data_IF_014594593844
#
_entry.id   IF_014594593844
#
_cell.length_a   1.000
_cell.length_b   1.000
_cell.length_c   1.000
_cell.angle_alpha   90.00
_cell.angle_beta   90.00
_cell.angle_gamma   90.00
#
_symmetry.space_group_name_H-M   'P 1'
#
loop_
_entity.id
_entity.type
_entity.pdbx_description
1 polymer ?
#
# COMPACT_ATOMS: atom_id res chain seq x y z
N UNK A 1 8.48 -6.65 12.18
CA UNK A 1 8.79 -7.57 10.63
C UNK A 1 7.97 -7.19 9.74
N UNK A 2 8.13 -7.07 8.56
CA UNK A 2 7.32 -6.29 7.50
C UNK A 2 6.98 -7.45 6.79
N UNK A 3 5.82 -7.53 6.66
CA UNK A 3 4.75 -7.95 6.47
C UNK A 3 4.87 -8.54 4.72
N UNK A 4 4.51 -9.69 4.24
CA UNK A 4 5.12 -10.03 2.53
C UNK A 4 4.06 -8.39 1.94
N UNK A 5 2.82 -8.56 1.87
CA UNK A 5 2.01 -7.88 1.54
C UNK A 5 2.52 -6.66 1.47
N UNK A 6 3.09 -6.32 2.41
CA UNK A 6 3.75 -4.89 2.79
C UNK A 6 5.03 -4.59 1.31
N UNK A 7 6.01 -5.72 1.84
CA UNK A 7 6.98 -5.71 0.68
C UNK A 7 6.66 -5.72 -0.73
N UNK A 8 4.87 -6.72 -1.25
CA UNK A 8 4.96 -6.65 -2.47
C UNK A 8 4.10 -5.38 -2.58
N UNK A 9 3.42 -4.73 -1.60
CA UNK A 9 2.86 -3.35 -1.70
C UNK A 9 3.71 -2.56 -2.39
N UNK A 10 4.70 -2.08 -1.42
CA UNK A 10 6.10 -1.23 -2.10
C UNK A 10 7.04 -1.40 -3.00
N UNK A 11 7.03 -2.33 -3.59
CA UNK A 11 7.25 -2.86 -4.66
C UNK A 11 6.71 -2.44 -5.88
N UNK A 12 5.39 -2.65 -5.96
CA UNK A 12 4.26 -2.55 -6.99
C UNK A 12 4.24 -0.91 -7.24
N UNK A 13 4.36 -0.12 -5.86
CA UNK A 13 4.56 1.20 -6.10
C UNK A 13 5.84 1.70 -6.74
N UNK A 14 6.90 1.49 -6.16
CA UNK A 14 7.95 1.78 -6.48
C UNK A 14 7.81 1.72 -8.27
N UNK A 15 7.65 0.35 -8.57
CA UNK A 15 7.28 0.09 -10.37
C UNK A 15 6.45 1.39 -11.19
N UNK A 16 5.23 1.29 -10.31
CA UNK A 16 4.09 2.14 -11.09
C UNK A 16 4.66 3.57 -11.01
N UNK A 17 4.98 4.12 -9.65
CA UNK A 17 5.37 5.43 -9.31
C UNK A 17 6.68 5.67 -9.35
N UNK A 18 7.45 5.74 -10.48
CA UNK A 18 8.97 5.75 -10.99
C UNK A 18 9.65 6.91 -9.78
N UNK A 19 9.22 8.29 -10.16
CA UNK A 19 9.29 9.41 -9.54
C UNK A 19 9.12 9.88 -7.70
N UNK A 20 10.05 10.18 -7.22
CA UNK A 20 10.02 9.94 -5.94
C UNK A 20 8.61 11.45 -5.28
N UNK A 21 7.55 11.61 -5.51
CA UNK A 21 6.67 11.82 -4.84
C UNK A 21 6.44 12.00 -3.67
N UNK A 22 6.20 13.18 -2.75
CA UNK A 22 5.94 13.19 -0.97
C UNK A 22 4.86 12.90 -1.17
N UNK A 23 3.61 12.80 -2.41
CA UNK A 23 3.20 11.38 -2.28
C UNK A 23 3.14 10.25 -1.84
N UNK A 24 4.13 9.91 -3.10
CA UNK A 24 4.39 8.69 -3.12
C UNK A 24 5.29 8.22 -1.60
N UNK A 25 6.12 9.00 -1.27
CA UNK A 25 6.59 8.93 0.27
C UNK A 25 5.87 8.90 1.16
N UNK A 26 5.16 9.47 1.54
CA UNK A 26 3.75 9.97 2.49
C UNK A 26 3.20 7.86 2.69
N UNK A 27 2.90 7.84 1.16
CA UNK A 27 2.24 6.13 0.86
C UNK A 27 3.24 5.37 1.68
N UNK A 28 4.66 5.72 1.16
CA UNK A 28 5.48 4.50 1.65
C UNK A 28 5.50 4.80 3.43
N UNK A 29 5.55 5.69 3.75
CA UNK A 29 5.58 5.68 5.05
C UNK A 29 4.15 4.94 6.28
N UNK A 30 3.09 5.34 5.21
CA UNK A 30 1.94 4.95 6.18
C UNK A 30 2.00 2.95 6.19
N UNK A 31 2.70 2.37 4.95
CA UNK A 31 3.20 1.25 4.67
C UNK A 31 4.17 0.26 5.68
N UNK A 32 5.21 1.37 5.65
CA UNK A 32 6.14 0.84 6.40
C UNK A 32 5.45 1.08 8.37
N UNK A 33 4.77 1.97 8.31
CA UNK A 33 4.64 2.12 10.05
C UNK A 33 2.91 1.33 10.16
N UNK A 34 3.02 0.13 9.11
CA UNK A 34 1.61 -0.66 9.52
C UNK A 34 0.55 0.10 9.23
N UNK A 35 0.04 1.48 9.33
CA UNK A 35 -0.65 2.44 8.89
C UNK A 35 -1.96 2.12 7.48
N UNK A 36 -2.46 0.61 7.74
CA UNK A 36 -3.33 0.56 6.69
C UNK A 36 -4.72 1.85 6.33
N UNK A 37 -5.51 2.47 7.29
CA UNK A 37 -6.08 2.99 7.46
C UNK A 37 -5.59 4.45 6.63
N UNK A 38 -4.53 4.70 7.16
CA UNK A 38 -3.91 6.22 6.35
C UNK A 38 -3.64 5.86 4.67
N UNK A 39 -2.98 4.54 4.57
CA UNK A 39 -2.87 3.98 3.03
C UNK A 39 -3.88 4.03 1.78
N UNK A 40 -4.99 3.84 2.71
CA UNK A 40 -6.67 3.48 1.86
C UNK A 40 -6.71 5.27 1.49
N UNK A 41 -6.55 5.61 2.66
CA UNK A 41 -7.08 7.02 2.63
C UNK A 41 -6.02 7.93 1.51
N UNK A 42 -4.71 7.73 1.52
CA UNK A 42 -4.17 7.93 0.10
C UNK A 42 -4.09 7.60 -0.94
N UNK A 43 -4.94 6.57 -0.82
CA UNK A 43 -5.02 5.69 -2.70
C UNK A 43 -5.81 6.91 -3.30
N UNK A 44 -6.70 8.12 -2.46
CA UNK A 44 -7.86 8.92 -3.05
C UNK A 44 -6.92 9.85 -3.69
N UNK A 45 -5.84 9.88 -3.62
CA UNK A 45 -4.82 11.34 -4.21
C UNK A 45 -4.34 11.15 -5.54
N UNK A 46 -4.09 9.58 -5.64
CA UNK A 46 -3.45 9.09 -6.51
C UNK A 46 -4.21 9.06 -7.79
N UNK A 47 -3.68 9.09 -9.25
CA UNK A 47 -4.84 8.94 -10.45
C UNK A 47 -4.12 7.86 -11.21
N UNK A 48 -4.54 6.50 -10.01
CA UNK A 48 -4.41 5.28 -10.76
C UNK A 48 -5.42 5.17 -11.64
N UNK A 49 -5.07 4.28 -12.70
CA UNK A 49 -6.68 3.62 -13.44
C UNK A 49 -7.36 2.35 -12.68
N UNK A 50 -7.93 2.15 -13.50
CA UNK A 50 -8.97 1.24 -12.64
C UNK A 50 -8.57 0.07 -12.35
N UNK A 51 -7.63 -0.77 -13.10
CA UNK A 51 -6.72 -1.49 -12.95
C UNK A 51 -6.17 -1.33 -12.04
N UNK A 52 -4.93 -0.36 -11.70
CA UNK A 52 -4.08 -0.16 -10.85
C UNK A 52 -4.55 -0.23 -9.51
N UNK A 53 -6.00 0.52 -9.48
CA UNK A 53 -6.59 0.88 -8.18
C UNK A 53 -6.88 -0.11 -7.62
N UNK A 54 -7.59 -1.56 -8.64
CA UNK A 54 -7.90 -2.65 -8.35
C UNK A 54 -6.74 -3.57 -7.36
N UNK A 55 -6.01 -3.56 -8.15
CA UNK A 55 -4.90 -3.95 -7.45
C UNK A 55 -3.91 -3.49 -6.17
N UNK A 56 -4.02 -2.91 -6.24
CA UNK A 56 -3.71 -2.13 -4.68
C UNK A 56 -4.37 -2.09 -4.10
N UNK A 57 -6.09 -1.72 -4.25
CA UNK A 57 -6.55 -2.43 -2.91
C UNK A 57 -7.05 -3.63 -2.92
N UNK A 58 -6.47 -4.29 -3.86
CA UNK A 58 -6.24 -6.05 -3.18
C UNK A 58 -4.90 -6.07 -2.40
N UNK A 59 -3.80 -5.32 -2.81
CA UNK A 59 -2.38 -5.89 -1.54
C UNK A 59 -2.92 -5.40 -0.28
N UNK A 60 -3.83 -4.10 -0.37
CA UNK A 60 -3.52 -3.46 0.82
C UNK A 60 -5.02 -4.84 1.98
N UNK A 61 -5.88 -5.03 0.93
CA UNK A 61 -6.61 -5.87 1.57
C UNK A 61 -6.06 -7.32 1.91
N UNK A 62 -5.15 -7.99 1.15
CA UNK A 62 -4.12 -9.01 2.08
C UNK A 62 -3.68 -8.48 2.75
N UNK A 63 -2.97 -7.29 3.16
CA UNK A 63 -1.74 -6.61 4.09
C UNK A 63 -3.07 -6.78 5.51
N UNK A 64 -4.30 -6.21 5.39
CA UNK A 64 -5.22 -6.07 6.44
C UNK A 64 -5.42 -7.87 6.90
N UNK A 65 -5.24 -8.89 6.27
CA UNK A 65 -5.92 -10.05 6.74
C UNK A 65 -5.39 -10.83 7.29
N UNK A 66 -3.97 -10.87 6.35
CA UNK A 66 -2.62 -11.33 7.34
C UNK A 66 -2.18 -10.34 8.64
N UNK A 67 -2.40 -9.06 8.52
CA UNK A 67 -2.53 -8.18 9.80
C UNK A 67 -3.60 -8.88 11.30
N UNK A 68 -4.70 -9.44 11.08
CA UNK A 68 -5.73 -9.81 11.55
C UNK A 68 -5.47 -10.95 12.22
N UNK A 69 -5.02 -12.01 10.97
CA UNK A 69 -4.57 -13.58 11.31
C UNK A 69 -3.77 -13.44 11.91
N UNK A 70 -2.43 -12.42 12.11
CA UNK A 70 -0.96 -12.69 12.45
C UNK A 70 -1.40 -12.01 14.15
N UNK A 71 -2.83 -11.81 14.62
CA UNK A 71 -2.91 -11.53 16.35
C UNK A 71 -3.60 -12.81 16.77
N UNK A 72 -3.75 -13.48 15.72
CA UNK A 72 -5.05 -14.53 16.14
C UNK A 72 -3.83 -15.48 17.25
#
# INVERSE_FOLDING_TARGET
MTDQAQVSLLRWLRRQLRQPTPLREHLEAAVANDDATEARRLLDHFEFSDVQRRHVEGLIDRWERERADGRG
#
